data_IF_396518144588
#
_entry.id   IF_396518144588
#
_cell.length_a   1.000
_cell.length_b   1.000
_cell.length_c   1.000
_cell.angle_alpha   90.00
_cell.angle_beta   90.00
_cell.angle_gamma   90.00
#
_symmetry.space_group_name_H-M   'P 1'
#
loop_
_entity.id
_entity.type
_entity.pdbx_description
1 polymer ?
#
# COMPACT_ATOMS: atom_id res chain seq x y z
N UNK A 1 14.29 26.23 4.77
CA UNK A 1 13.37 24.62 4.99
C UNK A 1 12.25 25.24 5.79
N UNK A 2 11.26 25.26 5.18
CA UNK A 2 10.03 25.94 6.18
C UNK A 2 9.87 24.70 7.33
N UNK A 3 9.39 24.89 8.79
CA UNK A 3 9.47 24.20 9.83
C UNK A 3 7.58 23.87 9.65
N UNK A 4 7.59 22.76 9.88
CA UNK A 4 6.07 22.87 10.22
C UNK A 4 5.82 22.23 11.65
N UNK A 5 4.77 23.46 12.62
CA UNK A 5 4.79 23.13 13.68
C UNK A 5 3.71 22.10 14.25
N UNK A 6 3.83 22.20 15.65
CA UNK A 6 3.89 20.55 16.48
C UNK A 6 2.61 20.18 16.01
N UNK A 7 1.13 21.36 16.38
CA UNK A 7 -0.39 21.17 16.24
C UNK A 7 -0.52 20.70 14.93
N UNK A 8 0.27 21.36 13.71
CA UNK A 8 -0.37 20.28 12.10
C UNK A 8 0.65 18.94 12.35
N UNK A 9 1.86 18.81 12.65
CA UNK A 9 2.49 17.57 12.47
C UNK A 9 2.05 16.15 13.56
N UNK A 10 0.66 16.84 14.32
CA UNK A 10 -0.09 15.69 15.36
C UNK A 10 -1.10 15.58 14.30
N UNK A 11 -1.81 16.85 13.71
CA UNK A 11 -2.73 16.38 13.03
C UNK A 11 -2.86 15.43 11.57
N UNK A 12 -1.65 15.52 10.94
CA UNK A 12 -1.12 14.60 9.77
C UNK A 12 -0.79 13.57 10.61
N UNK A 13 -0.19 13.40 11.64
CA UNK A 13 -0.05 12.22 12.47
C UNK A 13 -1.08 11.28 12.39
N UNK A 14 -1.98 11.65 13.22
CA UNK A 14 -3.72 11.24 13.46
C UNK A 14 -4.36 10.65 12.22
N UNK A 15 -4.12 11.56 11.48
CA UNK A 15 -4.91 11.94 9.74
C UNK A 15 -4.13 10.37 8.87
N UNK A 16 -3.07 10.18 9.11
CA UNK A 16 -2.04 9.27 8.49
C UNK A 16 -2.62 8.15 9.22
N UNK A 17 -2.91 7.78 11.02
CA UNK A 17 -3.38 6.68 11.30
C UNK A 17 -4.43 6.17 11.00
N UNK A 18 -5.31 7.26 11.10
CA UNK A 18 -6.63 6.69 10.66
C UNK A 18 -7.17 6.14 9.24
N UNK A 19 -6.24 6.62 8.10
CA UNK A 19 -6.05 6.34 6.67
C UNK A 19 -5.60 4.76 6.31
N UNK A 20 -4.59 4.47 7.30
CA UNK A 20 -3.92 3.07 7.93
C UNK A 20 -4.95 2.13 8.36
N UNK A 21 -5.30 3.01 9.27
CA UNK A 21 -6.38 1.83 9.93
C UNK A 21 -7.41 1.44 9.30
N UNK A 22 -7.96 2.35 8.29
CA UNK A 22 -9.08 1.95 7.37
C UNK A 22 -8.54 1.31 6.03
N UNK A 23 -7.27 1.38 5.34
CA UNK A 23 -6.85 0.67 4.70
C UNK A 23 -6.97 -0.88 5.31
N UNK A 24 -6.35 -0.89 6.17
CA UNK A 24 -5.99 -2.31 6.49
C UNK A 24 -7.61 -2.43 6.81
N UNK A 25 -8.76 -2.35 7.58
CA UNK A 25 -9.88 -2.59 7.81
C UNK A 25 -10.72 -3.09 6.29
N UNK A 26 -10.87 -2.38 5.27
CA UNK A 26 -10.74 -2.49 4.09
C UNK A 26 -10.45 -3.46 2.92
N UNK A 27 -9.03 -3.77 3.46
CA UNK A 27 -8.49 -5.20 3.36
C UNK A 27 -8.88 -6.47 3.63
N UNK A 28 -8.96 -6.32 5.21
CA UNK A 28 -9.93 -7.57 6.23
C UNK A 28 -11.00 -7.90 5.21
N UNK A 29 -11.94 -6.71 5.03
CA UNK A 29 -13.57 -6.83 4.57
C UNK A 29 -13.13 -7.37 3.20
N UNK A 30 -13.06 -7.26 2.24
CA UNK A 30 -11.95 -7.42 1.05
C UNK A 30 -11.82 -9.30 0.49
N UNK A 31 -11.00 -9.80 1.80
CA UNK A 31 -10.49 -10.92 1.86
C UNK A 31 -11.35 -12.02 2.19
N UNK A 32 -12.15 -11.51 3.10
CA UNK A 32 -13.45 -12.27 3.98
C UNK A 32 -14.40 -11.99 2.88
N UNK A 33 -14.85 -10.92 2.48
CA UNK A 33 -16.24 -11.18 1.20
C UNK A 33 -15.33 -12.20 0.22
N UNK A 34 -14.21 -11.92 -0.53
CA UNK A 34 -13.86 -13.17 -1.54
C UNK A 34 -13.57 -14.58 -0.68
N UNK A 35 -13.89 -14.85 0.13
CA UNK A 35 -13.52 -15.81 1.14
C UNK A 35 -14.83 -16.66 1.24
N UNK A 36 -15.94 -16.08 1.64
CA UNK A 36 -17.48 -16.26 1.59
C UNK A 36 -17.83 -16.93 0.37
N UNK A 37 -17.48 -15.66 -1.28
CA UNK A 37 -17.83 -16.34 -2.72
C UNK A 37 -17.08 -17.63 -2.62
N UNK A 38 -17.71 -18.71 -3.13
CA UNK A 38 -17.32 -19.82 -3.50
C UNK A 38 -16.68 -19.80 -4.60
N UNK A 39 -16.93 -18.95 -6.03
CA UNK A 39 -16.20 -18.55 -7.05
C UNK A 39 -14.38 -18.44 -6.66
N UNK A 40 -14.61 -16.90 -5.58
CA UNK A 40 -12.99 -16.82 -6.01
C UNK A 40 -12.42 -17.51 -4.32
N UNK A 41 -13.04 -18.29 -3.61
CA UNK A 41 -12.44 -19.45 -2.74
C UNK A 41 -10.94 -19.98 -2.62
N UNK A 42 -10.76 -20.34 -4.20
CA UNK A 42 -9.75 -21.17 -4.40
C UNK A 42 -7.94 -19.69 -4.52
N UNK A 43 -8.36 -18.70 -4.96
CA UNK A 43 -7.76 -17.36 -5.77
C UNK A 43 -7.52 -16.61 -3.28
N UNK A 44 -8.10 -16.90 -2.95
CA UNK A 44 -8.04 -16.50 -1.42
C UNK A 44 -7.13 -17.48 -0.48
N UNK A 45 -7.52 -18.77 -0.87
CA UNK A 45 -6.93 -19.82 -0.07
C UNK A 45 -5.12 -19.57 -0.45
N UNK A 46 -5.30 -19.60 -1.50
CA UNK A 46 -3.94 -19.36 -2.20
C UNK A 46 -3.16 -18.14 -1.77
N UNK A 47 -3.81 -16.80 -1.70
CA UNK A 47 -3.05 -15.60 -1.56
C UNK A 47 -3.07 -15.54 0.03
N UNK A 48 -3.70 -15.86 1.14
CA UNK A 48 -3.58 -16.34 2.28
C UNK A 48 -2.99 -17.12 3.20
N UNK A 49 -2.75 -18.45 2.29
CA UNK A 49 -2.11 -19.41 2.83
C UNK A 49 -1.37 -20.17 2.07
N UNK A 50 -1.15 -20.54 0.74
CA UNK A 50 -0.63 -21.33 0.11
C UNK A 50 0.16 -20.96 -1.26
N UNK A 51 0.23 -19.21 -1.31
CA UNK A 51 0.60 -18.62 -2.44
C UNK A 51 2.54 -18.62 -2.32
N UNK A 52 3.08 -19.19 -1.15
CA UNK A 52 4.22 -18.88 -0.90
C UNK A 52 4.52 -17.03 -1.00
N UNK A 53 5.40 -16.91 -1.65
CA UNK A 53 6.19 -15.49 -2.34
C UNK A 53 4.85 -14.75 -1.62
N UNK A 54 3.80 -15.22 -2.68
CA UNK A 54 2.39 -13.79 -2.26
C UNK A 54 1.88 -13.72 -1.01
N UNK A 55 1.78 -14.79 -0.48
CA UNK A 55 1.19 -14.97 1.37
C UNK A 55 2.32 -14.35 2.06
N UNK A 56 3.55 -14.25 1.67
CA UNK A 56 4.36 -13.56 2.28
C UNK A 56 4.66 -12.05 2.48
N UNK A 57 4.64 -11.81 0.77
CA UNK A 57 3.99 -10.36 0.89
C UNK A 57 2.72 -9.65 1.06
N UNK A 58 1.63 -10.81 1.59
CA UNK A 58 0.62 -9.74 2.01
C UNK A 58 1.01 -9.89 3.27
N UNK A 59 0.72 -10.40 3.94
CA UNK A 59 1.20 -11.07 5.85
C UNK A 59 2.36 -10.36 6.34
N UNK A 60 3.56 -9.97 5.85
CA UNK A 60 4.86 -9.37 5.97
C UNK A 60 4.95 -8.31 5.75
N UNK A 61 4.85 -8.03 4.43
CA UNK A 61 4.70 -6.73 3.82
C UNK A 61 4.16 -6.27 3.61
N UNK A 62 2.53 -6.01 3.25
CA UNK A 62 1.03 -5.38 3.81
C UNK A 62 0.61 -5.24 5.29
N UNK A 63 0.70 -6.26 5.71
CA UNK A 63 -0.06 -5.95 6.72
C UNK A 63 0.74 -6.19 8.01
N UNK A 64 1.91 -6.43 8.16
CA UNK A 64 2.99 -5.81 9.17
C UNK A 64 3.57 -4.80 8.95
N UNK A 65 4.30 -4.68 7.85
CA UNK A 65 5.45 -3.69 7.45
C UNK A 65 4.23 -2.43 6.84
N UNK A 66 3.12 -2.76 6.27
CA UNK A 66 2.70 -1.73 5.76
C UNK A 66 1.38 -0.78 6.53
N UNK A 67 1.07 -1.86 7.66
CA UNK A 67 0.02 -1.47 8.48
C UNK A 67 0.61 -1.18 9.84
N UNK A 68 0.31 -2.79 10.63
CA UNK A 68 1.09 -2.78 12.23
C UNK A 68 1.84 -1.84 12.56
N UNK A 69 3.23 -1.79 11.95
CA UNK A 69 4.68 -1.20 12.39
C UNK A 69 4.53 0.71 12.13
N UNK A 70 3.66 0.72 11.16
CA UNK A 70 3.47 2.17 11.01
C UNK A 70 2.17 2.60 12.31
N UNK A 71 1.12 2.01 12.51
CA UNK A 71 0.47 2.18 13.61
C UNK A 71 0.92 2.27 14.66
N UNK A 72 2.08 1.23 15.25
CA UNK A 72 2.71 1.38 16.22
C UNK A 72 3.44 2.78 16.88
N UNK A 73 4.52 2.78 15.47
CA UNK A 73 5.09 4.18 14.97
C UNK A 73 4.58 5.33 15.57
N UNK A 74 3.09 5.39 14.81
CA UNK A 74 2.03 6.59 14.83
C UNK A 74 1.80 6.83 16.40
N UNK A 75 1.56 6.02 17.06
CA UNK A 75 0.38 5.72 18.41
C UNK A 75 1.21 5.36 19.59
N UNK A 76 2.72 5.01 19.19
CA UNK A 76 3.26 4.87 20.62
C UNK A 76 3.54 5.78 21.23
N UNK A 77 3.97 6.28 22.53
CA UNK A 77 3.98 7.48 23.19
C UNK A 77 5.56 7.70 22.91
N UNK A 78 6.14 6.26 23.17
CA UNK A 78 8.00 6.50 22.86
C UNK A 78 8.33 7.43 21.26
N UNK A 79 7.51 7.84 20.30
CA UNK A 79 7.74 7.77 19.28
C UNK A 79 6.46 8.95 18.73
N UNK A 80 5.91 9.24 19.80
CA UNK A 80 4.75 10.76 19.81
C UNK A 80 5.15 11.78 19.17
N UNK A 81 6.33 12.53 19.51
CA UNK A 81 6.91 13.59 18.77
C UNK A 81 8.13 13.41 18.18
N UNK A 82 8.47 12.62 17.36
CA UNK A 82 9.47 12.23 16.65
C UNK A 82 9.22 12.33 14.99
N UNK A 83 9.41 13.33 14.36
CA UNK A 83 9.94 13.38 13.09
C UNK A 83 9.71 12.11 11.90
N UNK A 84 10.88 11.73 12.91
CA UNK A 84 11.55 10.77 11.92
C UNK A 84 10.66 9.51 12.14
N UNK A 85 9.98 9.26 13.04
CA UNK A 85 9.23 8.30 13.15
C UNK A 85 8.22 8.19 12.39
N UNK A 86 7.38 9.46 11.77
CA UNK A 86 6.32 9.72 11.19
C UNK A 86 6.66 9.80 9.56
N UNK A 87 7.93 10.49 9.32
CA UNK A 87 8.04 10.28 7.85
C UNK A 87 8.83 8.54 7.39
N UNK A 88 9.20 8.31 8.42
CA UNK A 88 9.20 6.12 8.47
C UNK A 88 8.05 5.33 7.83
N UNK A 89 7.18 5.44 9.04
CA UNK A 89 5.43 5.35 8.86
C UNK A 89 5.18 5.60 7.48
N UNK A 90 5.31 6.60 6.96
CA UNK A 90 4.95 7.64 5.53
C UNK A 90 5.14 6.06 4.36
N UNK A 91 6.52 6.15 4.93
CA UNK A 91 7.58 5.31 3.57
C UNK A 91 6.90 4.12 4.29
N UNK A 92 6.92 3.29 5.54
CA UNK A 92 6.38 1.97 5.11
C UNK A 92 5.04 1.88 4.70
N UNK A 93 3.94 2.33 5.15
CA UNK A 93 2.83 2.76 4.89
C UNK A 93 2.61 2.45 2.90
N UNK A 94 3.95 3.36 2.44
CA UNK A 94 3.63 3.49 0.88
C UNK A 94 4.23 1.91 0.55
N UNK A 95 5.24 1.76 0.61
CA UNK A 95 5.61 0.39 0.28
C UNK A 95 4.42 -0.92 0.91
N UNK A 96 4.13 -0.96 1.86
CA UNK A 96 2.82 -1.94 2.45
C UNK A 96 1.50 -1.51 0.86
N UNK A 97 0.96 -0.71 1.11
CA UNK A 97 0.20 -0.19 -0.17
C UNK A 97 0.80 -0.63 -1.59
N UNK A 98 1.85 -0.57 -1.89
CA UNK A 98 2.33 -1.36 -3.03
C UNK A 98 2.40 -2.82 -3.31
N UNK A 99 2.93 -3.51 -1.90
CA UNK A 99 2.78 -4.86 -2.06
C UNK A 99 1.74 -5.59 -2.13
N UNK A 100 0.49 -4.79 -1.58
CA UNK A 100 -0.81 -4.88 -1.50
C UNK A 100 -1.54 -5.25 -3.00
N UNK A 101 -1.19 -3.82 -3.71
CA UNK A 101 -1.44 -4.02 -4.97
C UNK A 101 -0.60 -5.08 -6.07
N UNK A 102 0.72 -5.22 -6.00
CA UNK A 102 1.32 -6.67 -6.22
C UNK A 102 0.60 -7.53 -6.19
N UNK A 103 0.13 -7.72 -4.78
CA UNK A 103 -0.90 -9.09 -4.47
C UNK A 103 -1.69 -9.62 -4.90
N UNK A 104 -2.59 -8.71 -5.26
CA UNK A 104 -4.03 -8.41 -5.48
C UNK A 104 -3.40 -8.42 -7.07
N UNK A 105 -3.27 -7.90 -7.79
CA UNK A 105 -3.01 -7.82 -9.35
C UNK A 105 -1.81 -9.06 -9.81
N UNK A 106 -0.79 -9.31 -9.25
CA UNK A 106 -0.08 -10.60 -10.15
C UNK A 106 -0.54 -11.64 -9.40
N UNK A 107 -0.54 -11.59 -7.79
CA UNK A 107 -1.00 -12.59 -7.03
C UNK A 107 -2.03 -13.18 -7.35
N UNK A 108 -3.36 -12.75 -7.75
CA UNK A 108 -4.38 -12.95 -8.22
C UNK A 108 -4.20 -13.80 -9.42
N UNK A 109 -3.34 -12.84 -10.45
CA UNK A 109 -3.35 -13.72 -11.85
C UNK A 109 -2.74 -14.74 -12.39
N UNK A 110 -1.59 -14.73 -11.05
CA UNK A 110 -0.62 -15.87 -10.58
C UNK A 110 -1.28 -17.20 -10.62
N UNK A 111 -2.35 -17.61 -10.08
CA UNK A 111 -3.41 -18.20 -9.63
C UNK A 111 -3.81 -19.01 -11.37
N UNK A 112 -4.11 -20.29 -11.04
CA UNK A 112 -4.86 -21.02 -12.82
C UNK A 112 -6.32 -20.70 -12.86
N UNK A 113 -6.71 -19.98 -13.82
CA UNK A 113 -8.04 -19.67 -14.04
C UNK A 113 -8.97 -20.97 -13.79
N UNK A 114 -9.83 -21.36 -13.46
CA UNK A 114 -10.70 -22.34 -13.55
C UNK A 114 -11.64 -22.21 -14.71
N UNK A 115 -11.42 -22.34 -15.85
CA UNK A 115 -12.29 -22.21 -16.82
C UNK A 115 -13.48 -22.65 -16.76
N UNK A 116 -13.54 -24.01 -16.99
CA UNK A 116 -14.51 -25.17 -16.80
C UNK A 116 -14.63 -26.19 -15.43
N UNK A 117 -15.18 -25.52 -14.62
CA UNK A 117 -15.21 -26.51 -13.54
C UNK A 117 -15.77 -27.75 -13.51
N UNK A 118 -15.18 -28.72 -12.96
CA UNK A 118 -15.68 -30.23 -12.93
C UNK A 118 -14.88 -30.95 -14.33
N UNK A 119 -14.27 -30.19 -14.71
CA UNK A 119 -13.29 -31.02 -16.03
C UNK A 119 -11.90 -30.60 -15.50
N UNK A 120 -10.73 -32.10 -16.24
CA UNK A 120 -9.43 -31.92 -15.98
C UNK A 120 -8.82 -30.49 -17.04
N UNK A 121 -8.00 -30.01 -15.84
CA UNK A 121 -7.39 -28.93 -16.09
C UNK A 121 -5.98 -29.26 -17.37
N UNK A 122 -6.15 -29.18 -18.38
CA UNK A 122 -5.67 -29.64 -19.63
C UNK A 122 -4.40 -28.23 -19.56
N UNK A 123 -3.34 -29.04 -19.08
CA UNK A 123 -1.64 -27.72 -19.79
C UNK A 123 -1.67 -27.57 -20.77
N UNK A 124 -1.87 -26.13 -21.29
CA UNK A 124 -1.41 -26.00 -22.52
C UNK A 124 -0.29 -25.15 -22.87
N UNK A 125 0.23 -24.87 -24.18
CA UNK A 125 1.53 -23.59 -23.81
C UNK A 125 1.33 -22.45 -23.73
N UNK A 126 0.22 -21.99 -23.51
CA UNK A 126 -0.22 -20.95 -22.24
C UNK A 126 0.00 -20.91 -20.83
N UNK A 127 0.01 -22.21 -20.01
CA UNK A 127 0.37 -22.58 -18.83
C UNK A 127 -0.98 -22.12 -17.95
N UNK A 128 -2.09 -22.83 -18.52
CA UNK A 128 -3.68 -22.91 -18.24
C UNK A 128 -3.45 -23.88 -17.16
N UNK A 129 -3.78 -23.72 -16.12
CA UNK A 129 -3.69 -25.04 -14.85
C UNK A 129 -3.19 -24.57 -14.07
N UNK A 130 -1.84 -24.05 -14.27
CA UNK A 130 -0.39 -23.83 -13.74
C UNK A 130 -0.18 -22.80 -12.63
N UNK A 131 0.18 -22.56 -11.68
CA UNK A 131 0.22 -21.42 -11.11
C UNK A 131 1.58 -20.71 -11.96
N UNK A 132 1.14 -19.21 -12.62
CA UNK A 132 2.22 -18.60 -13.06
C UNK A 132 3.25 -18.12 -12.41
N UNK A 133 4.57 -18.23 -12.78
CA UNK A 133 5.88 -17.46 -11.93
C UNK A 133 6.22 -16.43 -12.67
N UNK A 134 5.48 -15.06 -12.37
CA UNK A 134 5.55 -13.71 -13.09
C UNK A 134 7.27 -13.31 -12.39
N UNK A 135 8.07 -12.54 -12.75
CA UNK A 135 9.34 -12.75 -12.42
C UNK A 135 9.49 -10.71 -13.52
N UNK A 136 9.11 -9.89 -12.55
CA UNK A 136 9.41 -8.27 -13.66
C UNK A 136 10.30 -8.75 -14.46
N UNK A 137 10.51 -7.93 -15.59
CA UNK A 137 11.52 -7.72 -16.33
C UNK A 137 12.13 -6.25 -16.05
N UNK A 138 13.47 -5.99 -16.37
CA UNK A 138 13.73 -4.50 -16.53
C UNK A 138 13.25 -3.45 -16.64
N UNK A 139 12.46 -3.87 -17.83
CA UNK A 139 11.86 -2.66 -18.97
C UNK A 139 10.75 -2.72 -18.19
N UNK A 140 9.87 -3.39 -17.43
CA UNK A 140 8.44 -3.36 -16.97
C UNK A 140 9.03 -2.13 -15.28
N UNK A 141 9.83 -2.83 -14.71
CA UNK A 141 10.72 -2.02 -13.26
C UNK A 141 10.86 -0.74 -14.12
N UNK A 142 11.39 -0.28 -14.99
CA UNK A 142 11.73 0.79 -15.43
C UNK A 142 10.53 1.56 -15.81
N UNK A 143 9.92 1.36 -16.37
CA UNK A 143 8.13 1.83 -16.88
C UNK A 143 7.51 2.37 -15.24
N UNK A 144 7.77 1.65 -14.42
CA UNK A 144 6.70 1.73 -12.88
C UNK A 144 7.71 2.87 -12.03
N UNK A 145 9.09 2.77 -12.56
CA UNK A 145 9.96 4.39 -12.03
C UNK A 145 9.67 5.64 -12.63
N UNK A 146 9.59 5.21 -14.08
CA UNK A 146 9.27 6.21 -15.03
C UNK A 146 7.33 6.67 -14.58
N UNK A 147 6.37 5.94 -14.08
CA UNK A 147 5.40 6.09 -13.81
C UNK A 147 5.01 7.26 -12.88
N UNK A 148 5.58 6.92 -11.38
CA UNK A 148 6.47 7.64 -10.37
C UNK A 148 6.96 9.08 -10.87
N UNK A 149 7.96 9.17 -11.34
CA UNK A 149 8.66 10.32 -12.12
C UNK A 149 7.74 11.34 -12.91
N UNK A 150 6.67 10.62 -13.51
CA UNK A 150 5.43 11.46 -13.53
C UNK A 150 4.70 12.31 -12.88
N UNK A 151 4.30 11.50 -12.34
CA UNK A 151 2.93 11.87 -11.11
C UNK A 151 3.83 12.79 -10.13
N UNK A 152 4.90 12.68 -9.91
CA UNK A 152 6.18 13.99 -9.14
C UNK A 152 6.07 14.87 -9.68
N UNK A 153 6.53 14.96 -10.99
CA UNK A 153 6.43 16.16 -12.00
C UNK A 153 5.41 16.99 -11.76
N UNK A 154 4.00 16.02 -12.51
CA UNK A 154 3.06 16.81 -12.41
C UNK A 154 2.47 17.51 -11.10
N UNK A 155 2.68 16.74 -9.84
CA UNK A 155 2.46 17.67 -8.50
C UNK A 155 3.60 18.98 -8.55
N UNK A 156 4.85 18.79 -8.61
CA UNK A 156 5.35 19.53 -8.49
C UNK A 156 4.99 20.42 -9.48
N UNK A 157 4.71 20.80 -10.64
CA UNK A 157 4.81 21.79 -11.60
C UNK A 157 2.98 22.55 -11.14
N UNK A 158 1.85 21.25 -10.47
CA UNK A 158 0.88 22.06 -10.13
C UNK A 158 0.70 22.72 -8.58
N UNK A 159 1.70 22.50 -7.80
CA UNK A 159 2.07 23.40 -6.53
C UNK A 159 2.73 24.62 -6.83
N UNK A 160 3.53 24.71 -8.22
CA UNK A 160 3.81 25.78 -8.61
C UNK A 160 2.89 26.83 -9.00
N UNK A 161 2.03 26.09 -9.94
CA UNK A 161 1.05 26.80 -10.65
C UNK A 161 0.09 27.29 -9.96
N UNK A 162 -0.49 26.74 -8.66
CA UNK A 162 -1.96 26.70 -8.69
C UNK A 162 -1.90 27.44 -7.19
N UNK A 163 -0.61 27.98 -6.59
CA UNK A 163 0.02 28.47 -5.84
C UNK A 163 -0.78 28.07 -4.06
N UNK A 164 -1.14 26.83 -4.15
CA UNK A 164 -1.96 25.92 -3.08
C UNK A 164 -1.74 25.71 -1.85
N UNK A 165 0.01 25.70 -1.92
CA UNK A 165 0.94 25.96 -0.59
C UNK A 165 0.73 27.33 0.56
N UNK A 166 0.74 27.22 1.63
CA UNK A 166 0.22 27.81 2.33
C UNK A 166 1.63 28.66 2.56
N UNK A 167 1.74 29.79 2.66
CA UNK A 167 3.13 30.50 2.42
C UNK A 167 3.65 30.52 4.10
N UNK A 168 3.20 30.14 5.25
CA UNK A 168 3.58 29.16 6.42
C UNK A 168 3.30 28.32 7.08
N UNK A 169 4.04 27.81 7.17
CA UNK A 169 3.68 26.31 7.74
C UNK A 169 3.93 26.34 9.72
N UNK A 170 4.05 27.47 9.78
CA UNK A 170 4.07 28.01 11.62
C UNK A 170 2.70 27.67 11.85
N UNK A 171 2.51 27.08 13.34
CA UNK A 171 1.66 27.21 14.08
C UNK A 171 0.59 28.92 14.19
N UNK A 172 -0.87 28.75 14.22
CA UNK A 172 -1.20 30.34 14.63
C UNK A 172 -1.07 30.63 15.52
N UNK A 173 -0.52 29.87 17.02
CA UNK A 173 0.06 30.68 17.92
C UNK A 173 1.16 31.58 18.48
N UNK A 174 1.99 30.88 17.37
CA UNK A 174 3.10 30.98 17.02
C UNK A 174 3.20 32.82 16.45
N UNK A 175 1.96 32.76 15.50
CA UNK A 175 2.16 34.21 14.96
C UNK A 175 1.45 35.15 16.12
N UNK A 176 0.85 34.65 16.86
CA UNK A 176 0.23 36.09 17.77
C UNK A 176 1.65 36.27 19.09
N UNK A 177 2.64 36.15 18.65
CA UNK A 177 3.72 36.30 19.60
C UNK A 177 4.76 36.58 19.01
N UNK A 178 4.60 37.42 17.31
CA UNK A 178 5.92 37.91 17.02
C UNK A 178 5.66 39.44 16.39
#
# INVERSE_FOLDING_TARGET
>A
GRTLGEVRLAKLKHLLGVFVGAVLYFSMIYHLTNLYITQHHGVERFILMEGGVYTLMFWLGHVLIGSIIPLFLIYSPAFASSRFAIGSASVLVLMGGFLQLYVIVIGGQAYPMNLFPGKEVVTSAFLDGVVANYIPTTAEGLLGIAGIAVAMTLVAVGARMLKVLPETLEDPTDLEHA
#
